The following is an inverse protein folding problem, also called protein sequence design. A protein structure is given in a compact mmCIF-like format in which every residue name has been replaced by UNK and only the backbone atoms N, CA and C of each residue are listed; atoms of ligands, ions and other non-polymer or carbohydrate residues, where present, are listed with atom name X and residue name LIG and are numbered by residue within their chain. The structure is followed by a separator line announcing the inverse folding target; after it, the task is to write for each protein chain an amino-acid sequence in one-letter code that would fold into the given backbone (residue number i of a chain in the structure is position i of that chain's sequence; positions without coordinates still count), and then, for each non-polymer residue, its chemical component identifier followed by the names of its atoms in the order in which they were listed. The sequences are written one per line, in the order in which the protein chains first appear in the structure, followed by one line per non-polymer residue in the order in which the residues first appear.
data_IF_262785077631
#
_entry.id   IF_262785077631
#
_cell.length_a   1.000
_cell.length_b   1.000
_cell.length_c   1.000
_cell.angle_alpha   90.00
_cell.angle_beta   90.00
_cell.angle_gamma   90.00
#
_symmetry.space_group_name_H-M   'P 1'
#
loop_
_entity.id
_entity.type
_entity.pdbx_description
1 polymer ?
#
# COMPACT_ATOMS: atom_id res chain seq x y z
N UNK A 1 -11.97 -8.27 -5.46
CA UNK A 1 -10.37 -8.22 -6.63
C UNK A 1 -10.65 -9.20 -7.74
N UNK A 2 -10.32 -8.51 -8.90
CA UNK A 2 -9.74 -9.59 -9.96
C UNK A 2 -8.94 -10.42 -9.85
N UNK A 3 -9.03 -11.07 -10.57
CA UNK A 3 -8.35 -12.74 -10.30
C UNK A 3 -6.89 -12.72 -10.84
N UNK A 4 -6.61 -11.97 -11.82
CA UNK A 4 -4.94 -11.67 -12.35
C UNK A 4 -4.03 -11.16 -11.36
N UNK A 5 -5.06 -9.57 -10.38
CA UNK A 5 -4.32 -8.86 -9.86
C UNK A 5 -4.01 -9.44 -8.44
N UNK A 6 -5.12 -10.44 -8.10
CA UNK A 6 -5.25 -11.38 -6.51
C UNK A 6 -3.59 -11.89 -6.79
N UNK A 7 -3.40 -12.78 -8.41
CA UNK A 7 -2.37 -13.53 -8.53
C UNK A 7 -1.36 -12.91 -8.69
N UNK A 8 -0.99 -11.60 -8.91
CA UNK A 8 -0.28 -10.62 -8.88
C UNK A 8 0.66 -10.01 -7.63
N UNK A 9 -0.18 -9.51 -6.65
CA UNK A 9 -0.60 -9.36 -5.04
C UNK A 9 0.24 -10.31 -4.37
N UNK A 10 -0.17 -11.68 -4.64
CA UNK A 10 -0.26 -13.03 -3.45
C UNK A 10 1.81 -13.11 -3.88
N UNK A 11 1.97 -13.36 -5.64
CA UNK A 11 3.15 -13.27 -6.13
C UNK A 11 3.95 -12.27 -5.14
N UNK A 12 3.75 -10.90 -4.94
CA UNK A 12 4.65 -10.19 -4.53
C UNK A 12 4.91 -10.53 -3.12
N UNK A 13 3.27 -10.67 -2.69
CA UNK A 13 3.80 -10.82 -1.22
C UNK A 13 4.48 -11.98 -1.03
N UNK A 14 4.74 -13.10 -1.26
CA UNK A 14 5.34 -14.39 -1.15
C UNK A 14 6.90 -14.00 -2.03
N UNK A 15 7.39 -13.00 -2.55
CA UNK A 15 8.33 -12.78 -3.33
C UNK A 15 9.61 -11.71 -2.63
N UNK A 16 8.40 -10.57 -2.66
CA UNK A 16 8.93 -9.52 -1.65
C UNK A 16 8.80 -9.01 -0.41
N UNK A 17 7.68 -9.90 -0.03
CA UNK A 17 7.64 -8.78 1.50
C UNK A 17 7.79 -10.00 2.79
N UNK A 18 8.53 -9.24 3.81
CA UNK A 18 9.52 -10.21 4.26
C UNK A 18 8.60 -10.60 5.32
N UNK A 19 8.79 -11.72 6.36
CA UNK A 19 8.01 -11.92 7.64
C UNK A 19 8.31 -11.05 8.69
N UNK A 20 8.97 -10.33 8.38
CA UNK A 20 9.15 -9.20 9.65
C UNK A 20 10.20 -8.12 8.94
N UNK A 21 9.71 -6.80 9.34
CA UNK A 21 10.82 -5.61 9.16
C UNK A 21 10.01 -5.00 7.63
N UNK A 22 10.74 -3.96 7.04
CA UNK A 22 10.62 -3.64 5.86
C UNK A 22 10.81 -4.69 5.05
N UNK A 23 10.15 -4.12 3.35
CA UNK A 23 10.47 -5.04 1.99
C UNK A 23 12.25 -4.31 1.70
N UNK A 24 12.54 -5.45 1.45
CA UNK A 24 14.22 -4.38 0.70
C UNK A 24 13.91 -4.07 -0.88
N UNK A 25 13.11 -4.51 -1.70
CA UNK A 25 11.98 -3.87 -2.44
C UNK A 25 10.86 -2.95 -2.30
N UNK A 26 10.53 -1.88 -2.98
CA UNK A 26 9.62 -0.98 -3.42
C UNK A 26 8.32 -1.71 -3.78
N UNK A 27 8.27 -3.04 -4.50
CA UNK A 27 7.31 -3.91 -4.40
C UNK A 27 6.64 -4.33 -3.20
N UNK A 28 7.30 -5.11 -2.86
CA UNK A 28 7.51 -5.69 -1.37
C UNK A 28 6.70 -4.45 -0.57
N UNK A 29 7.32 -3.05 -0.03
CA UNK A 29 7.12 -2.66 0.55
C UNK A 29 5.89 -1.81 0.40
N UNK A 30 5.25 -1.36 -0.84
CA UNK A 30 3.99 -1.02 -1.27
C UNK A 30 2.93 -2.09 -0.71
N UNK A 31 2.77 -3.31 -0.93
CA UNK A 31 2.12 -4.31 -0.61
C UNK A 31 2.08 -4.21 0.79
N UNK A 32 3.36 -4.22 1.48
CA UNK A 32 2.91 -4.55 2.67
C UNK A 32 2.27 -3.64 3.68
N UNK A 33 3.07 -2.06 3.12
CA UNK A 33 2.00 -1.11 3.68
C UNK A 33 0.39 -1.30 3.84
N UNK A 34 -0.23 -1.54 2.18
CA UNK A 34 -1.77 -1.97 2.55
C UNK A 34 -2.31 -2.63 3.04
N UNK A 35 -1.71 -3.68 3.25
CA UNK A 35 -1.62 -4.79 3.89
C UNK A 35 -1.72 -4.11 5.45
N UNK A 36 -0.69 -3.73 5.97
CA UNK A 36 -0.50 -3.43 6.97
C UNK A 36 -2.06 -2.24 7.67
N UNK A 37 -2.01 -1.24 6.79
CA UNK A 37 -3.64 -0.68 7.15
C UNK A 37 -4.55 -1.22 6.95
N UNK A 38 -4.58 -2.13 6.38
CA UNK A 38 -6.02 -2.73 5.90
C UNK A 38 -6.34 -3.50 7.71
N UNK A 39 -5.27 -4.21 7.94
CA UNK A 39 -5.08 -4.82 8.95
C UNK A 39 -5.11 -4.38 10.33
N UNK A 40 -5.04 -2.67 10.31
CA UNK A 40 -5.29 -1.98 11.35
C UNK A 40 -6.24 -1.40 11.60
N UNK A 41 -6.82 -0.86 10.12
CA UNK A 41 -8.47 -0.71 10.24
C UNK A 41 -9.14 -1.64 10.62
N UNK A 42 -9.89 -2.47 9.89
CA UNK A 42 -10.18 -4.10 10.09
C UNK A 42 -10.07 -4.82 11.06
N UNK A 43 -8.83 -5.04 11.49
CA UNK A 43 -9.16 -5.94 12.89
C UNK A 43 -8.99 -4.93 14.10
N UNK A 44 -8.47 -3.94 14.14
CA UNK A 44 -7.83 -3.26 15.75
C UNK A 44 -9.03 -1.92 15.32
N UNK A 45 -9.84 -1.36 14.43
CA UNK A 45 -9.98 -0.39 14.05
C UNK A 45 -9.92 0.59 14.47
N UNK A 46 -8.48 1.13 13.89
CA UNK A 46 -7.10 2.01 13.83
C UNK A 46 -7.28 2.24 15.65
N UNK A 47 -7.56 2.00 16.30
CA UNK A 47 -6.68 2.01 18.08
C UNK A 47 -5.32 2.23 18.25
N UNK A 48 -4.62 0.81 17.12
CA UNK A 48 -3.13 1.46 17.25
C UNK A 48 -2.79 2.62 16.19
N UNK A 49 -3.58 3.06 15.63
CA UNK A 49 -2.64 4.09 14.85
C UNK A 49 -1.82 5.42 15.26
N UNK A 50 -0.81 5.56 14.82
CA UNK A 50 0.26 5.92 15.16
C UNK A 50 1.21 6.77 13.53
N UNK A 51 1.93 7.28 14.16
CA UNK A 51 2.83 7.97 13.30
C UNK A 51 3.35 6.64 12.23
N UNK A 52 3.60 5.42 12.58
CA UNK A 52 4.19 4.69 11.44
C UNK A 52 3.03 4.27 10.87
N UNK A 53 1.70 4.36 11.21
CA UNK A 53 0.50 4.06 10.00
C UNK A 53 0.78 5.28 8.50
N UNK A 54 0.79 6.51 9.33
CA UNK A 54 0.94 7.95 8.55
C UNK A 54 2.23 7.65 8.10
N UNK A 55 2.97 7.55 8.38
CA UNK A 55 4.47 7.10 7.36
C UNK A 55 4.48 6.08 6.29
N UNK A 56 3.46 4.79 6.13
CA UNK A 56 3.11 3.70 5.59
C UNK A 56 1.78 4.32 4.45
N UNK A 57 0.96 5.32 4.75
CA UNK A 57 0.12 5.97 3.99
C UNK A 57 0.76 7.20 3.28
N UNK A 58 1.94 7.65 4.18
CA UNK A 58 2.72 8.88 3.07
C UNK A 58 3.49 8.09 2.08
N UNK A 59 4.43 6.97 2.20
CA UNK A 59 4.85 5.93 1.34
C UNK A 59 4.13 5.84 -0.05
N UNK A 60 3.35 5.00 0.28
CA UNK A 60 2.31 4.95 -0.66
C UNK A 60 1.84 5.92 -1.68
N UNK A 61 1.26 7.23 -0.78
CA UNK A 61 0.60 8.13 -2.04
C UNK A 61 1.77 8.72 -2.66
N UNK A 62 3.37 9.37 -1.80
CA UNK A 62 4.51 9.90 -2.74
C UNK A 62 4.81 8.89 -4.18
N UNK A 63 5.01 7.31 -3.86
CA UNK A 63 5.30 6.82 -4.83
C UNK A 63 4.40 6.13 -5.84
N UNK A 64 3.18 6.20 -5.33
CA UNK A 64 2.19 6.03 -6.55
C UNK A 64 1.78 7.19 -7.39
N UNK A 65 1.58 8.46 -6.79
CA UNK A 65 1.42 9.82 -7.43
C UNK A 65 2.91 9.77 -8.41
N UNK A 66 3.81 10.00 -7.67
CA UNK A 66 4.87 10.01 -8.38
C UNK A 66 5.13 9.63 -9.55
N UNK A 67 4.56 8.33 -9.92
CA UNK A 67 5.19 7.55 -10.89
C UNK A 67 4.80 7.93 -12.32
N UNK A 68 3.68 8.47 -12.35
CA UNK A 68 3.18 9.38 -13.75
C UNK A 68 2.21 7.89 -14.65
N UNK A 69 2.33 7.29 -14.08
CA UNK A 69 1.55 6.09 -14.85
C UNK A 69 0.14 6.28 -14.83
N UNK A 70 -0.78 6.88 -14.12
CA UNK A 70 -2.10 6.72 -13.50
C UNK A 70 -2.42 8.27 -14.42
N UNK A 71 -3.42 7.79 -14.94
CA UNK A 71 -4.38 9.01 -15.65
C UNK A 71 -4.94 9.95 -14.64
N UNK A 72 -5.33 11.51 -14.99
CA UNK A 72 -6.01 12.14 -14.09
C UNK A 72 -6.84 11.61 -13.46
N UNK A 73 -7.76 10.71 -13.57
CA UNK A 73 -9.24 10.40 -13.16
C UNK A 73 -8.77 9.42 -12.03
N UNK A 74 -8.04 8.51 -12.35
CA UNK A 74 -7.86 7.54 -11.39
C UNK A 74 -6.72 8.02 -10.59
N UNK A 75 -5.73 8.90 -11.06
CA UNK A 75 -5.02 9.63 -9.34
C UNK A 75 -6.22 10.32 -8.68
N UNK A 76 -7.54 11.01 -9.06
CA UNK A 76 -7.94 11.61 -8.10
C UNK A 76 -8.78 10.50 -7.24
N UNK A 77 -9.01 9.17 -8.11
CA UNK A 77 -9.67 8.27 -7.44
C UNK A 77 -8.57 7.79 -6.07
N UNK A 78 -7.37 7.07 -6.61
CA UNK A 78 -6.66 7.13 -5.86
C UNK A 78 -6.19 7.78 -4.11
N UNK A 79 -6.27 9.15 -4.89
CA UNK A 79 -5.91 10.51 -3.60
C UNK A 79 -7.28 10.07 -2.68
N UNK A 80 -8.57 9.67 -3.26
CA UNK A 80 -9.58 10.14 -2.32
C UNK A 80 -9.56 8.45 -1.63
N UNK A 81 -9.38 7.42 -2.01
CA UNK A 81 -9.12 6.63 -0.93
C UNK A 81 -7.94 6.70 0.24
N UNK A 82 -6.85 7.32 -0.62
CA UNK A 82 -5.60 7.47 0.26
C UNK A 82 -6.38 8.66 1.92
N UNK A 83 -6.53 9.67 1.32
CA UNK A 83 -7.55 10.62 2.49
C UNK A 83 -8.54 9.65 2.97
N UNK A 84 -9.20 8.86 2.50
CA UNK A 84 -10.33 8.30 2.87
C UNK A 84 -9.43 6.79 4.61
N UNK A 85 -8.42 6.31 3.89
CA UNK A 85 -7.14 5.90 4.88
C UNK A 85 -6.87 6.40 6.21
N UNK A 86 -6.55 8.15 5.74
CA UNK A 86 -6.15 9.33 6.81
C UNK A 86 -7.09 9.07 7.44
N UNK A 87 -8.42 9.37 7.73
CA UNK A 87 -9.12 9.84 8.66
C UNK A 87 -9.67 8.77 9.47
N UNK A 88 -7.96 8.21 10.52
CA UNK A 88 -8.31 6.97 11.71
C UNK A 88 -9.30 7.28 12.53
N UNK A 89 -10.30 8.38 12.56
CA UNK A 89 -11.00 8.48 13.35
C UNK A 89 -12.68 7.80 12.62
N UNK A 90 -12.71 7.19 11.41
CA UNK A 90 -13.58 6.63 10.97
C UNK A 90 -12.66 5.56 10.36
N UNK A 91 -12.95 4.26 10.59
CA UNK A 91 -12.05 3.06 10.76
C UNK A 91 -13.02 2.80 8.85
N UNK A 92 -11.76 1.86 7.87
CA UNK A 92 -12.50 1.65 6.80
C UNK A 92 -12.89 -0.16 6.69
N UNK A 93 -13.76 -0.79 7.31
CA UNK A 93 -13.70 -1.76 7.20
C UNK A 93 -14.16 -2.84 5.65
N UNK A 94 -14.71 -1.93 5.20
CA UNK A 94 -14.69 -2.51 3.46
C UNK A 94 -13.71 -2.94 2.51
N UNK A 95 -13.40 -4.16 2.55
CA UNK A 95 -12.43 -4.36 0.90
C UNK A 95 -11.78 -3.54 0.02
N UNK A 96 -13.46 -2.91 -0.27
CA UNK A 96 -13.10 -1.77 -1.35
C UNK A 96 -12.08 -1.29 -1.98
N UNK A 97 -11.58 0.15 -0.58
CA UNK A 97 -11.30 0.66 -0.93
C UNK A 97 -9.33 0.06 -0.98
N UNK A 98 -9.29 -0.90 0.21
CA UNK A 98 -7.83 -1.51 -0.11
C UNK A 98 -7.73 -2.14 -1.51
N UNK A 99 -8.57 -2.99 -1.55
CA UNK A 99 -8.58 -3.82 -3.56
C UNK A 99 -8.20 -2.36 -4.43
N UNK A 100 -8.93 -1.24 -4.44
CA UNK A 100 -8.41 -0.41 -5.51
C UNK A 100 -6.89 0.30 -5.07
N UNK A 101 -6.46 0.11 -4.12
CA UNK A 101 -5.11 0.96 -3.62
C UNK A 101 -4.02 -0.64 -4.06
N UNK A 102 -4.80 -1.29 -4.07
CA UNK A 102 -3.58 -2.82 -4.10
C UNK A 102 -3.49 -3.14 -6.03
N UNK A 103 -4.92 -2.28 -6.74
CA UNK A 103 -4.75 -2.55 -7.72
C UNK A 103 -3.43 -1.54 -8.41
N UNK A 104 -3.90 -0.28 -7.84
CA UNK A 104 -2.49 0.87 -8.07
C UNK A 104 -0.69 0.06 -7.78
N UNK A 105 -0.84 -0.14 -7.04
CA UNK A 105 0.29 -0.75 -6.40
C UNK A 105 0.53 -2.08 -7.72
N UNK A 106 -0.16 -2.85 -7.49
CA UNK A 106 0.19 -4.03 -8.78
C UNK A 106 0.71 -3.46 -10.33
N UNK A 107 -0.28 -2.43 -11.08
CA UNK A 107 -0.09 -1.70 -12.06
C UNK A 107 0.93 -1.03 -11.66
N UNK A 108 1.88 -0.14 -10.95
CA UNK A 108 3.48 0.12 -10.20
C UNK A 108 3.70 -0.97 -10.67
N UNK A 109 3.73 -2.34 -10.00
CA UNK A 109 4.38 -3.33 -9.87
C UNK A 109 5.20 -3.53 -11.43
N UNK A 110 3.88 -3.88 -12.00
CA UNK A 110 3.98 -4.56 -13.88
C UNK A 110 4.59 -3.65 -14.35
N UNK A 111 4.76 -2.17 -14.04
CA UNK A 111 5.73 -1.07 -15.10
C UNK A 111 6.99 -1.48 -14.35
N UNK A 112 7.16 -1.77 -13.43
CA UNK A 112 8.79 -2.64 -13.62
C UNK A 112 9.00 -3.15 -14.21
N UNK A 113 10.37 -3.11 -14.79
CA UNK A 113 10.70 -4.50 -15.55
C UNK A 113 11.94 -5.34 -14.57
N UNK A 114 12.10 -5.10 -13.39
CA UNK A 114 13.35 -5.22 -12.36
C UNK A 114 12.56 -4.55 -10.80
N UNK A 115 12.87 -5.85 -10.04
CA UNK A 115 12.56 -5.08 -8.86
C UNK A 115 13.22 -3.76 -8.46
N UNK A 116 12.74 -2.90 -7.99
CA UNK A 116 13.29 -1.33 -7.31
C UNK A 116 13.77 -1.27 -6.03
N UNK A 117 15.17 -0.98 -5.65
CA UNK A 117 15.42 -1.55 -4.15
C UNK A 117 14.83 -0.31 -3.32
N UNK A 118 13.85 -0.61 -2.37
CA UNK A 118 13.79 0.36 -1.01
C UNK A 118 14.97 0.60 -0.27
N UNK A 119 14.98 1.72 0.20
CA UNK A 119 15.56 2.72 1.10
C UNK A 119 14.87 2.30 2.15
N UNK A 120 15.35 1.67 3.33
CA UNK A 120 14.42 1.26 4.81
C UNK A 120 14.38 2.88 5.27
N UNK A 121 13.23 3.27 5.95
CA UNK A 121 12.95 4.67 6.76
C UNK A 121 13.50 3.88 7.88
N UNK A 122 14.55 4.52 8.52
CA UNK A 122 14.99 4.16 9.67
C UNK A 122 14.30 4.71 11.19
N UNK A 123 13.23 5.30 10.88
CA UNK A 123 12.08 6.14 11.25
C UNK A 123 11.32 5.01 11.60
N UNK A 124 10.85 3.84 10.97
CA UNK A 124 9.92 2.81 10.82
C UNK A 124 10.40 1.52 11.26
N UNK A 125 10.42 1.99 12.72
CA UNK A 125 10.93 0.63 14.01
C UNK A 125 9.65 -0.52 13.85
N UNK A 126 9.56 -1.30 13.33
CA UNK A 126 8.85 -2.23 13.33
C UNK A 126 9.36 -4.18 13.01
#
# INVERSE_FOLDING_TARGET
MDASYAADARRIWQTHVPRRGQADTVQGELLRAVEKLRDEAQRNGNINWDEHHERLLAYLRQTLTSSGLFTEETSAELAMDLDRLADFEHPLTDDAPFDRITYRVVDWCRAQPEPVRHEHDLHLKR
#
